data_IF_319429814701
#
_entry.id   IF_319429814701
#
_cell.length_a   1.000
_cell.length_b   1.000
_cell.length_c   1.000
_cell.angle_alpha   90.00
_cell.angle_beta   90.00
_cell.angle_gamma   90.00
#
_symmetry.space_group_name_H-M   'P 1'
#
loop_
_entity.id
_entity.type
_entity.pdbx_description
1 polymer ?
#
# COMPACT_ATOMS: atom_id res chain seq x y z
N UNK A 1 30.86 -13.13 39.95
CA UNK A 1 29.95 -12.11 40.16
C UNK A 1 30.16 -10.43 39.40
N UNK A 2 31.59 -10.16 38.61
CA UNK A 2 31.56 -9.23 37.68
C UNK A 2 30.78 -9.03 36.24
N UNK A 3 30.05 -10.03 35.83
CA UNK A 3 29.06 -10.17 34.30
C UNK A 3 27.77 -9.40 34.81
N UNK A 4 27.38 -9.64 36.20
CA UNK A 4 26.17 -9.10 36.27
C UNK A 4 26.29 -7.55 36.17
N UNK A 5 27.15 -7.08 37.06
CA UNK A 5 27.68 -5.35 36.48
C UNK A 5 27.67 -4.87 35.25
N UNK A 6 28.21 -5.84 34.12
CA UNK A 6 27.85 -5.49 32.34
C UNK A 6 26.45 -6.14 32.30
N UNK A 7 26.23 -6.59 32.63
CA UNK A 7 24.66 -7.02 31.86
C UNK A 7 23.62 -6.08 32.59
N UNK A 8 23.84 -5.73 33.48
CA UNK A 8 22.51 -4.80 33.69
C UNK A 8 22.37 -3.59 33.32
N UNK A 9 23.64 -2.91 32.83
CA UNK A 9 23.77 -1.74 32.29
C UNK A 9 23.34 -2.05 30.59
N UNK A 10 23.98 -2.66 29.94
CA UNK A 10 23.65 -3.14 28.79
C UNK A 10 22.04 -3.53 28.23
N UNK A 11 21.47 -4.51 29.49
CA UNK A 11 20.21 -4.45 29.16
C UNK A 11 19.08 -3.20 29.46
N UNK A 12 19.74 -2.37 30.31
CA UNK A 12 18.88 -0.78 30.54
C UNK A 12 19.18 -0.33 28.51
N UNK A 13 20.05 -0.23 28.29
CA UNK A 13 20.52 0.35 27.27
C UNK A 13 19.68 -0.44 25.82
N UNK A 14 19.60 -1.33 25.93
CA UNK A 14 18.91 -2.04 24.98
C UNK A 14 17.40 -2.10 25.02
N UNK A 15 17.03 -1.71 25.87
CA UNK A 15 15.52 -1.56 26.55
C UNK A 15 15.20 -0.58 26.13
N UNK A 16 16.19 0.72 26.49
CA UNK A 16 15.50 1.86 26.01
C UNK A 16 15.62 2.28 24.80
N UNK A 17 16.60 1.65 23.71
CA UNK A 17 16.71 1.23 22.18
C UNK A 17 15.75 1.19 21.41
N UNK A 18 14.77 -0.20 22.15
CA UNK A 18 14.07 -0.77 21.78
C UNK A 18 12.61 0.50 22.13
N UNK A 19 12.17 0.80 23.03
CA UNK A 19 11.55 2.14 23.37
C UNK A 19 11.45 2.85 22.32
N UNK A 20 12.94 4.02 22.11
CA UNK A 20 13.20 4.99 21.09
C UNK A 20 12.92 4.65 19.59
N UNK A 21 13.24 3.47 19.37
CA UNK A 21 12.79 2.65 18.03
C UNK A 21 11.51 2.19 18.14
N UNK A 22 10.64 1.60 18.73
CA UNK A 22 9.47 1.32 18.81
C UNK A 22 8.81 2.91 18.55
N UNK A 23 8.98 3.78 19.91
CA UNK A 23 8.58 4.91 19.40
C UNK A 23 8.44 6.12 18.34
N UNK A 24 10.05 6.05 17.38
CA UNK A 24 10.20 6.32 16.42
C UNK A 24 9.10 5.64 15.35
N UNK A 25 8.74 4.44 15.22
CA UNK A 25 7.98 3.41 14.20
C UNK A 25 6.31 3.81 14.89
N UNK A 26 5.71 3.89 15.48
CA UNK A 26 4.95 3.84 15.95
C UNK A 26 4.38 5.65 15.08
N UNK A 27 5.53 6.98 15.70
CA UNK A 27 5.40 8.09 15.16
C UNK A 27 5.39 8.52 13.44
N UNK A 28 6.25 7.24 13.06
CA UNK A 28 6.26 7.58 11.13
C UNK A 28 5.44 6.38 10.35
N UNK A 29 3.76 6.21 11.28
CA UNK A 29 2.80 5.72 10.35
C UNK A 29 2.60 4.29 9.90
N UNK A 30 3.61 3.78 10.33
CA UNK A 30 4.13 2.30 9.88
C UNK A 30 2.88 1.23 10.34
N UNK A 31 1.85 1.62 10.85
CA UNK A 31 0.37 0.76 11.67
C UNK A 31 -0.82 1.50 10.61
N UNK A 32 -0.12 2.68 9.62
CA UNK A 32 -1.66 3.14 9.09
C UNK A 32 -1.41 2.34 8.03
N UNK A 33 -1.04 1.67 7.58
CA UNK A 33 -1.13 0.39 6.58
C UNK A 33 -1.47 -0.63 6.38
N UNK A 34 -1.76 -1.01 7.78
CA UNK A 34 -2.14 -2.70 7.91
C UNK A 34 -4.11 -3.35 6.96
N UNK A 35 -4.88 -1.73 6.23
CA UNK A 35 -5.61 -2.55 5.58
C UNK A 35 -5.30 -2.53 4.05
N UNK A 36 -3.96 -1.58 3.66
CA UNK A 36 -3.86 -2.02 2.22
C UNK A 36 -3.84 -3.10 1.23
N UNK A 37 -3.29 -3.93 1.83
CA UNK A 37 -3.13 -5.66 0.78
C UNK A 37 -4.51 -6.38 0.88
N UNK A 38 -5.04 -6.72 1.54
CA UNK A 38 -6.05 -7.64 2.06
C UNK A 38 -7.49 -7.11 1.18
N UNK A 39 -7.67 -5.77 0.62
CA UNK A 39 -8.74 -5.77 0.31
C UNK A 39 -8.56 -5.55 -1.43
N UNK A 40 -7.45 -5.70 -1.92
CA UNK A 40 -6.71 -5.59 -3.37
C UNK A 40 -6.67 -6.77 -3.74
N UNK A 41 -6.98 -8.55 -2.76
CA UNK A 41 -6.83 -9.31 -3.62
C UNK A 41 -8.09 -10.15 -3.42
N UNK A 42 -9.41 -9.48 -3.01
CA UNK A 42 -10.36 -9.99 -3.45
C UNK A 42 -11.30 -9.47 -4.70
N UNK A 43 -10.09 -7.88 -4.87
CA UNK A 43 -11.46 -6.96 -5.91
C UNK A 43 -10.23 -6.93 -7.23
N UNK A 44 -9.09 -6.92 -7.11
CA UNK A 44 -7.97 -6.95 -8.51
C UNK A 44 -8.35 -7.82 -9.88
N UNK A 45 -8.75 -9.27 -9.09
CA UNK A 45 -9.56 -10.36 -10.25
C UNK A 45 -10.63 -9.98 -11.00
N UNK A 46 -11.70 -10.08 -10.32
CA UNK A 46 -12.94 -9.19 -10.59
C UNK A 46 -13.10 -8.15 -11.96
N UNK A 47 -12.41 -7.48 -11.98
CA UNK A 47 -12.31 -6.08 -12.63
C UNK A 47 -12.54 -6.76 -14.29
N UNK A 48 -11.85 -7.47 -14.52
CA UNK A 48 -12.20 -7.87 -16.18
C UNK A 48 -12.87 -9.05 -16.14
N UNK A 49 -13.93 -9.35 -15.25
CA UNK A 49 -14.56 -10.21 -15.58
C UNK A 49 -16.22 -9.56 -15.28
N UNK A 50 -16.28 -8.43 -15.13
CA UNK A 50 -17.77 -7.22 -15.38
C UNK A 50 -17.87 -7.82 -16.61
N UNK A 51 -19.05 -8.18 -17.23
CA UNK A 51 -19.39 -7.67 -18.42
C UNK A 51 -20.08 -6.30 -18.64
N UNK A 52 -20.00 -5.50 -19.95
CA UNK A 52 -19.94 -4.43 -20.01
C UNK A 52 -21.06 -3.90 -20.26
N UNK A 53 -21.97 -4.65 -19.79
CA UNK A 53 -23.56 -4.31 -20.29
C UNK A 53 -23.98 -4.10 -18.51
N UNK A 54 -23.51 -4.68 -17.21
CA UNK A 54 -23.47 -4.29 -15.88
C UNK A 54 -22.47 -3.36 -14.98
N UNK A 55 -21.48 -2.53 -16.13
CA UNK A 55 -20.67 -1.56 -15.76
C UNK A 55 -22.00 -0.22 -15.47
N UNK A 56 -21.89 0.50 -14.67
CA UNK A 56 -22.59 1.96 -14.00
C UNK A 56 -22.09 2.84 -15.31
N UNK A 57 -23.05 3.90 -16.21
CA UNK A 57 -22.81 4.15 -17.07
C UNK A 57 -21.71 5.43 -16.92
N UNK A 58 -20.92 5.41 -15.58
CA UNK A 58 -20.35 7.02 -15.63
C UNK A 58 -18.74 6.34 -15.87
N UNK A 59 -18.38 4.78 -16.43
CA UNK A 59 -17.24 5.17 -16.38
C UNK A 59 -16.93 4.22 -18.13
N UNK A 60 -17.75 4.81 -18.67
CA UNK A 60 -17.71 4.40 -20.45
C UNK A 60 -16.85 5.42 -21.06
N UNK A 61 -16.98 6.84 -20.45
CA UNK A 61 -16.39 7.79 -21.13
C UNK A 61 -15.16 8.37 -21.28
N UNK A 62 -14.02 7.69 -20.80
CA UNK A 62 -12.52 8.04 -21.15
C UNK A 62 -11.81 6.73 -21.82
N UNK A 63 -12.60 6.00 -22.17
CA UNK A 63 -11.89 5.03 -23.10
C UNK A 63 -11.56 4.75 -24.21
N UNK A 64 -12.52 6.08 -24.98
CA UNK A 64 -12.81 6.09 -26.20
C UNK A 64 -12.25 7.70 -27.15
N UNK A 65 -11.35 8.03 -26.48
CA UNK A 65 -10.66 9.63 -27.14
C UNK A 65 -9.71 9.43 -27.68
N UNK A 66 -9.05 8.65 -28.01
CA UNK A 66 -7.48 8.15 -28.00
C UNK A 66 -7.03 6.82 -29.31
N UNK A 67 -8.28 6.62 -30.14
CA UNK A 67 -8.08 5.51 -31.39
C UNK A 67 -8.52 6.66 -32.73
N UNK A 68 -9.18 7.36 -33.35
CA UNK A 68 -9.38 7.74 -34.39
C UNK A 68 -9.19 9.23 -34.55
N UNK A 69 -7.79 9.67 -34.30
CA UNK A 69 -7.03 10.70 -35.30
C UNK A 69 -6.44 10.32 -36.16
N UNK A 70 -6.37 9.04 -36.98
CA UNK A 70 -5.35 9.16 -38.22
C UNK A 70 -5.35 8.44 -39.24
N UNK A 71 -6.74 8.19 -39.52
CA UNK A 71 -7.64 7.45 -40.72
C UNK A 71 -8.14 8.61 -42.10
N UNK A 72 -8.29 9.73 -41.93
CA UNK A 72 -9.26 10.17 -42.78
C UNK A 72 -8.85 12.17 -43.38
N UNK A 73 -7.51 11.97 -43.62
CA UNK A 73 -7.16 12.91 -44.35
C UNK A 73 -6.73 12.53 -45.45
N UNK A 74 -7.37 11.76 -46.40
CA UNK A 74 -7.31 11.58 -47.91
C UNK A 74 -8.45 11.43 -48.88
N UNK A 75 -9.08 12.60 -49.40
CA UNK A 75 -10.47 12.74 -50.01
C UNK A 75 -10.05 14.29 -50.20
#
# INVERSE_FOLDING_TARGET
MQIVMILVPVMLILVALGIVLFSWAVKNGQYDDLEGPAHRILYDDDKDMIPDDAKPPSEKKVADTDRTDDEQKDS
#
